data_IF_380936557084
#
_entry.id   IF_380936557084
#
_cell.length_a   1.000
_cell.length_b   1.000
_cell.length_c   1.000
_cell.angle_alpha   90.00
_cell.angle_beta   90.00
_cell.angle_gamma   90.00
#
_symmetry.space_group_name_H-M   'P 1'
#
loop_
_entity.id
_entity.type
_entity.pdbx_description
1 polymer ?
#
# COMPACT_ATOMS: atom_id res chain seq x y z
N UNK A 1 4.68 18.40 35.97
CA UNK A 1 4.56 17.60 35.12
C UNK A 1 5.13 18.99 34.16
N UNK A 2 6.37 18.69 33.41
CA UNK A 2 6.71 20.05 32.65
C UNK A 2 5.32 20.04 31.80
N UNK A 3 4.94 21.59 31.66
CA UNK A 3 4.00 21.50 30.63
C UNK A 3 4.21 21.67 29.34
N UNK A 4 2.80 21.31 28.35
CA UNK A 4 2.83 21.54 27.21
C UNK A 4 2.89 22.95 26.53
N UNK A 5 4.65 22.93 26.43
CA UNK A 5 4.63 24.39 25.95
C UNK A 5 4.36 24.23 24.47
N UNK A 6 3.79 24.79 23.95
CA UNK A 6 3.43 24.92 22.48
C UNK A 6 4.89 25.08 21.71
N UNK A 7 5.52 24.74 21.35
CA UNK A 7 6.99 24.48 20.32
C UNK A 7 6.17 24.86 19.52
N UNK A 8 6.86 26.00 18.53
CA UNK A 8 6.55 26.13 17.36
C UNK A 8 7.51 26.48 16.46
N UNK A 9 7.69 25.24 15.21
CA UNK A 9 9.12 25.56 14.48
C UNK A 9 9.08 27.04 13.33
N UNK A 10 10.31 27.57 13.51
CA UNK A 10 10.90 28.08 12.82
C UNK A 10 11.21 28.05 11.24
N UNK A 11 10.59 28.42 10.16
CA UNK A 11 10.55 28.69 9.01
C UNK A 11 10.81 29.80 8.44
N UNK A 12 11.63 29.83 6.86
CA UNK A 12 11.42 30.90 6.09
C UNK A 12 10.22 30.71 5.49
N UNK A 13 9.51 32.16 5.43
CA UNK A 13 8.55 32.96 5.01
C UNK A 13 8.49 33.08 3.25
N UNK A 14 7.40 32.31 2.70
CA UNK A 14 7.50 32.34 1.55
C UNK A 14 7.35 34.14 0.57
N UNK A 15 7.62 34.78 1.14
CA UNK A 15 7.40 36.24 0.92
C UNK A 15 8.89 36.71 0.29
N UNK A 16 9.24 38.14 -0.56
CA UNK A 16 9.89 38.20 -1.05
C UNK A 16 11.30 38.12 -0.28
N UNK A 17 10.93 39.11 0.80
CA UNK A 17 11.94 39.16 1.95
C UNK A 17 12.55 38.28 3.15
N UNK A 18 12.12 36.69 2.66
CA UNK A 18 12.90 35.72 3.27
C UNK A 18 12.66 35.58 5.03
N UNK A 19 12.13 36.74 5.53
CA UNK A 19 12.25 36.79 6.84
C UNK A 19 11.58 35.12 8.05
N UNK A 20 12.21 34.89 9.00
CA UNK A 20 11.38 34.08 9.37
C UNK A 20 10.30 34.02 10.19
N UNK A 21 9.72 32.98 10.28
CA UNK A 21 8.17 33.13 10.77
C UNK A 21 7.99 31.77 11.67
N UNK A 22 7.47 31.76 12.85
CA UNK A 22 6.74 30.54 13.17
C UNK A 22 5.83 29.61 12.41
N UNK A 23 5.88 28.65 12.75
CA UNK A 23 5.30 27.78 12.17
C UNK A 23 4.45 26.66 12.90
N UNK A 24 3.06 26.16 12.73
CA UNK A 24 2.74 25.10 13.52
C UNK A 24 3.35 24.53 13.76
N UNK A 25 4.01 23.71 12.79
CA UNK A 25 4.45 22.15 12.70
C UNK A 25 5.84 21.69 12.05
N UNK A 26 6.80 20.72 12.72
CA UNK A 26 8.19 20.38 12.20
C UNK A 26 8.10 19.58 11.10
N UNK A 27 9.16 19.67 10.32
CA UNK A 27 9.04 18.82 9.24
C UNK A 27 9.22 17.50 9.23
N UNK A 28 9.17 16.35 8.66
CA UNK A 28 9.96 14.90 8.62
C UNK A 28 11.42 14.94 8.95
N UNK A 29 11.69 15.94 8.21
CA UNK A 29 13.61 15.36 8.05
C UNK A 29 13.97 15.97 9.23
N UNK A 30 13.42 17.30 9.96
CA UNK A 30 13.72 18.11 11.19
C UNK A 30 13.54 16.90 11.97
N UNK A 31 12.70 16.04 12.33
CA UNK A 31 11.88 14.84 13.31
C UNK A 31 13.23 13.95 13.37
N UNK A 32 13.40 13.16 11.91
CA UNK A 32 14.32 11.94 11.71
C UNK A 32 15.38 12.27 12.39
N UNK A 33 15.92 13.65 11.80
CA UNK A 33 17.54 13.90 12.00
C UNK A 33 17.37 14.18 13.87
N UNK A 34 16.62 14.84 14.54
CA UNK A 34 16.13 14.93 15.69
C UNK A 34 16.16 13.62 16.34
N UNK A 35 16.33 12.33 15.98
CA UNK A 35 16.09 11.08 16.31
C UNK A 35 15.03 10.58 17.35
N UNK A 36 13.51 11.52 16.84
CA UNK A 36 12.49 11.41 17.67
C UNK A 36 11.55 10.92 16.81
N UNK A 37 10.62 9.97 17.38
CA UNK A 37 9.81 9.48 16.24
C UNK A 37 8.51 9.78 16.32
N UNK A 38 7.35 10.07 14.95
CA UNK A 38 6.18 10.55 14.68
C UNK A 38 5.35 10.58 16.12
N UNK A 39 5.36 9.55 16.31
CA UNK A 39 4.14 8.83 17.76
C UNK A 39 4.84 10.07 18.73
N UNK A 40 5.83 10.20 19.14
CA UNK A 40 6.55 10.95 20.54
C UNK A 40 5.59 12.13 20.33
N UNK A 41 5.95 12.51 18.81
CA UNK A 41 4.86 14.07 18.42
C UNK A 41 3.87 14.08 18.64
N UNK A 42 2.91 12.80 18.26
CA UNK A 42 1.72 12.95 18.30
C UNK A 42 1.17 12.94 19.96
N UNK A 43 2.21 12.29 20.84
CA UNK A 43 1.37 12.04 22.36
C UNK A 43 1.49 13.49 23.07
N UNK A 44 2.53 13.86 22.31
CA UNK A 44 3.20 15.50 23.03
C UNK A 44 1.91 16.55 22.42
N UNK A 45 0.79 16.44 21.63
CA UNK A 45 0.57 17.26 20.62
C UNK A 45 1.04 18.26 19.95
N UNK A 46 2.38 18.21 19.28
CA UNK A 46 2.98 18.39 18.33
C UNK A 46 3.00 18.34 17.63
N UNK A 47 2.19 19.23 16.16
CA UNK A 47 1.94 19.16 15.20
C UNK A 47 3.48 19.02 13.81
N UNK A 48 2.81 18.09 12.99
CA UNK A 48 3.69 17.40 11.82
C UNK A 48 3.32 18.28 10.78
N UNK A 49 4.45 19.24 9.97
CA UNK A 49 4.25 19.56 8.64
C UNK A 49 4.47 17.87 7.58
N UNK A 50 3.82 17.01 7.13
CA UNK A 50 4.63 15.99 6.18
C UNK A 50 4.87 16.57 4.87
N UNK A 51 4.57 17.55 4.54
CA UNK A 51 5.09 18.23 3.17
C UNK A 51 6.35 18.52 2.83
N UNK A 52 6.51 19.61 3.91
CA UNK A 52 8.28 20.15 3.99
C UNK A 52 9.08 19.12 4.21
N UNK A 53 10.15 19.99 3.07
CA UNK A 53 10.94 19.50 3.25
C UNK A 53 12.46 20.06 3.45
N UNK A 54 12.20 21.11 3.67
CA UNK A 54 13.39 21.75 4.60
C UNK A 54 13.58 21.52 6.43
N UNK A 55 15.20 21.85 6.26
CA UNK A 55 15.16 21.22 7.34
C UNK A 55 16.31 22.69 8.11
N UNK A 56 15.73 22.94 9.68
CA UNK A 56 16.39 24.42 9.95
C UNK A 56 16.77 23.62 11.39
N UNK A 57 18.06 23.86 11.51
CA UNK A 57 19.13 23.92 12.77
C UNK A 57 18.37 23.82 14.36
N UNK A 58 18.22 24.81 14.23
CA UNK A 58 17.04 25.72 15.30
C UNK A 58 16.25 24.56 15.80
N UNK A 59 15.46 24.26 14.50
CA UNK A 59 14.16 23.16 14.97
C UNK A 59 14.96 21.88 15.33
N UNK A 60 15.83 21.42 14.99
CA UNK A 60 16.35 20.04 15.08
C UNK A 60 16.90 20.10 16.90
N UNK A 61 17.46 21.21 17.11
CA UNK A 61 17.98 21.40 18.54
C UNK A 61 17.02 21.64 19.29
N UNK A 62 16.12 22.36 18.90
CA UNK A 62 14.59 22.16 20.24
C UNK A 62 13.59 21.31 19.85
N UNK A 63 13.74 20.18 19.08
CA UNK A 63 12.93 18.78 19.19
C UNK A 63 14.17 17.75 19.91
N UNK A 64 15.76 18.12 19.92
CA UNK A 64 16.53 17.02 20.92
C UNK A 64 15.97 17.59 22.47
N UNK A 65 15.83 18.71 22.51
CA UNK A 65 15.90 18.97 23.91
C UNK A 65 14.08 18.34 24.75
N UNK A 66 13.07 17.55 23.80
CA UNK A 66 12.47 16.68 23.90
C UNK A 66 12.70 15.76 24.89
N UNK A 67 12.01 15.18 25.78
CA UNK A 67 11.94 14.26 26.46
C UNK A 67 11.14 13.26 26.05
N UNK A 68 11.76 12.26 26.22
CA UNK A 68 11.11 10.30 25.81
C UNK A 68 9.91 10.08 26.51
N UNK A 69 8.69 9.93 26.49
CA UNK A 69 7.75 9.90 27.08
C UNK A 69 7.77 8.41 26.99
N UNK A 70 8.55 7.70 28.60
CA UNK A 70 8.22 6.03 28.49
C UNK A 70 7.37 5.67 29.66
N UNK A 71 6.05 5.78 29.06
CA UNK A 71 5.13 5.10 29.18
C UNK A 71 5.29 3.47 28.35
N UNK A 72 5.60 2.73 29.72
CA UNK A 72 5.64 1.34 29.33
C UNK A 72 3.94 1.15 29.13
N UNK A 73 4.39 0.74 27.67
CA UNK A 73 2.97 0.21 27.34
C UNK A 73 2.39 -1.30 27.58
N UNK A 74 1.86 -1.17 28.54
CA UNK A 74 1.22 -2.30 29.10
C UNK A 74 0.43 -3.31 27.99
N UNK A 75 1.31 -4.79 28.00
CA UNK A 75 1.17 -5.45 27.01
C UNK A 75 -0.15 -6.06 26.72
N UNK A 76 -1.08 -5.74 25.69
CA UNK A 76 -2.51 -6.52 25.94
C UNK A 76 -2.57 -7.86 25.95
N UNK A 77 -3.23 -8.44 27.10
CA UNK A 77 -3.53 -9.98 27.46
C UNK A 77 -3.83 -10.35 26.11
N UNK A 78 -3.10 -11.57 25.30
CA UNK A 78 -3.62 -11.93 24.00
C UNK A 78 -5.30 -12.14 23.85
N UNK A 79 -5.69 -12.00 22.85
CA UNK A 79 -7.18 -12.27 22.55
C UNK A 79 -7.79 -13.60 22.87
N UNK A 80 -8.19 -13.77 24.02
CA UNK A 80 -9.03 -14.91 23.81
C UNK A 80 -10.10 -15.10 23.24
N UNK A 81 -10.16 -16.02 22.29
CA UNK A 81 -11.23 -16.38 21.36
C UNK A 81 -12.38 -16.65 22.31
N UNK A 82 -13.19 -15.61 22.43
CA UNK A 82 -14.49 -15.77 23.18
C UNK A 82 -15.28 -16.85 22.45
N UNK A 83 -15.88 -17.85 23.13
CA UNK A 83 -16.34 -19.04 22.85
C UNK A 83 -17.91 -18.20 21.73
N UNK A 84 -18.29 -18.81 20.79
CA UNK A 84 -19.37 -17.88 20.12
C UNK A 84 -20.78 -18.22 20.94
N UNK A 85 -20.99 -17.65 21.87
CA UNK A 85 -22.73 -18.10 22.13
C UNK A 85 -23.57 -17.65 21.03
N UNK A 86 -24.06 -19.09 20.38
CA UNK A 86 -24.51 -18.94 19.09
C UNK A 86 -25.94 -18.10 19.92
N UNK A 87 -26.59 -17.29 20.01
CA UNK A 87 -28.05 -16.38 20.19
C UNK A 87 -29.02 -17.49 19.35
N UNK A 88 -29.78 -18.02 20.15
CA UNK A 88 -30.94 -18.88 19.45
C UNK A 88 -31.29 -18.08 18.31
N UNK A 89 -31.13 -19.19 16.76
CA UNK A 89 -32.00 -18.37 15.82
C UNK A 89 -32.76 -17.64 15.41
N UNK A 90 -33.15 -16.65 15.11
CA UNK A 90 -34.63 -15.87 15.20
C UNK A 90 -34.97 -16.01 14.17
N UNK A 91 -36.06 -16.73 13.63
CA UNK A 91 -36.74 -17.18 12.34
C UNK A 91 -37.48 -15.84 11.69
N UNK A 92 -36.34 -15.23 10.39
CA UNK A 92 -37.21 -14.29 9.64
C UNK A 92 -38.58 -14.32 9.85
N UNK A 93 -39.18 -13.61 10.80
CA UNK A 93 -40.76 -13.75 10.52
C UNK A 93 -40.84 -13.11 9.29
N UNK A 94 -41.40 -13.76 8.01
CA UNK A 94 -41.47 -13.05 6.43
C UNK A 94 -41.91 -11.69 6.78
N UNK A 95 -41.53 -10.42 5.90
CA UNK A 95 -42.11 -9.10 5.74
C UNK A 95 -43.72 -8.81 5.49
N UNK A 96 -44.37 -8.72 5.84
CA UNK A 96 -45.92 -8.33 4.97
C UNK A 96 -45.23 -7.78 4.00
N UNK A 97 -45.90 -7.78 2.42
CA UNK A 97 -45.53 -7.16 1.67
C UNK A 97 -46.07 -6.12 1.41
N UNK A 98 -45.19 -4.84 1.44
CA UNK A 98 -45.51 -3.45 1.31
C UNK A 98 -46.33 -3.36 -0.01
N UNK A 99 -47.85 -2.89 -0.12
CA UNK A 99 -48.85 -2.35 -0.92
C UNK A 99 -48.04 -1.26 -1.51
N UNK A 100 -47.71 -1.80 -2.58
CA UNK A 100 -47.14 -1.00 -3.92
C UNK A 100 -48.73 0.71 -4.05
N UNK A 101 -47.79 1.21 -3.20
CA UNK A 101 -48.63 2.59 -3.91
C UNK A 101 -48.54 3.22 -4.76
N UNK A 102 -48.80 3.25 -6.22
CA UNK A 102 -48.52 3.97 -6.99
C UNK A 102 -48.02 5.41 -7.14
N UNK A 103 -46.69 6.09 -7.15
CA UNK A 103 -45.95 7.23 -7.38
C UNK A 103 -46.99 7.49 -8.34
N UNK A 104 -47.51 8.89 -8.49
CA UNK A 104 -48.43 9.53 -9.46
C UNK A 104 -46.95 10.01 -10.24
N UNK A 105 -47.25 10.43 -11.38
CA UNK A 105 -46.33 10.86 -12.09
C UNK A 105 -46.51 12.55 -12.54
N UNK A 106 -45.59 13.50 -12.13
CA UNK A 106 -46.14 14.90 -12.57
C UNK A 106 -44.51 14.86 -13.11
N UNK A 107 -44.60 15.22 -14.42
CA UNK A 107 -43.48 15.97 -15.71
C UNK A 107 -43.50 17.71 -15.26
N UNK A 108 -42.28 17.56 -15.67
CA UNK A 108 -41.81 18.80 -15.66
C UNK A 108 -40.33 18.65 -16.07
N UNK A 109 -39.40 19.47 -17.34
CA UNK A 109 -38.86 19.20 -18.18
C UNK A 109 -37.49 19.63 -19.13
N UNK A 110 -37.66 18.67 -19.73
CA UNK A 110 -35.94 19.14 -20.59
C UNK A 110 -35.39 20.42 -21.24
N UNK A 111 -34.00 20.78 -21.07
CA UNK A 111 -32.97 21.23 -21.41
C UNK A 111 -31.55 20.44 -21.48
N UNK A 112 -30.81 20.31 -22.49
CA UNK A 112 -29.33 19.54 -23.09
C UNK A 112 -28.49 20.52 -23.02
N UNK A 113 -27.69 19.82 -24.06
CA UNK A 113 -26.61 19.26 -23.64
C UNK A 113 -25.22 19.91 -23.44
N UNK A 114 -23.80 19.13 -24.03
CA UNK A 114 -22.22 18.69 -24.46
C UNK A 114 -21.20 18.68 -23.47
N UNK A 115 -20.83 18.00 -22.92
CA UNK A 115 -19.89 17.54 -24.45
C UNK A 115 -18.54 16.27 -23.82
N UNK A 116 -18.80 14.94 -24.47
CA UNK A 116 -18.26 13.58 -24.44
C UNK A 116 -17.25 13.65 -25.62
N UNK A 117 -16.33 13.58 -25.14
CA UNK A 117 -14.98 12.87 -26.43
C UNK A 117 -14.52 11.44 -25.72
N UNK A 118 -14.90 10.57 -27.05
CA UNK A 118 -14.57 9.10 -26.74
C UNK A 118 -13.58 8.83 -28.18
N UNK A 119 -13.09 7.97 -28.56
CA UNK A 119 -12.67 7.33 -29.28
C UNK A 119 -10.97 6.39 -28.83
N UNK A 120 -11.02 5.23 -28.32
CA UNK A 120 -11.58 3.89 -29.24
C UNK A 120 -10.65 3.92 -30.96
N UNK A 121 -10.07 2.50 -30.30
CA UNK A 121 -9.10 1.65 -31.50
C UNK A 121 -8.86 0.65 -30.59
N UNK A 122 -8.62 -1.01 -30.92
CA UNK A 122 -9.44 -1.41 -31.99
C UNK A 122 -9.47 -3.41 -31.71
N UNK A 123 -10.51 -3.64 -31.38
CA UNK A 123 -10.38 -5.44 -31.11
C UNK A 123 -9.77 -6.24 -32.52
N UNK A 124 -8.44 -7.05 -32.51
CA UNK A 124 -8.94 -8.12 -32.96
C UNK A 124 -8.47 -9.29 -32.14
N UNK A 125 -9.27 -10.36 -33.08
CA UNK A 125 -9.66 -12.04 -32.36
C UNK A 125 -9.75 -12.84 -33.51
N UNK A 126 -8.23 -14.21 -33.29
CA UNK A 126 -8.40 -15.55 -33.72
C UNK A 126 -7.28 -15.76 -33.04
N UNK A 127 -7.41 -17.44 -32.52
CA UNK A 127 -6.90 -18.10 -31.86
C UNK A 127 -5.94 -19.02 -33.07
N UNK A 128 -5.02 -20.12 -33.27
CA UNK A 128 -5.06 -21.05 -32.66
C UNK A 128 -4.11 -22.15 -31.85
N UNK A 129 -4.29 -22.61 -30.70
CA UNK A 129 -3.38 -23.34 -29.80
C UNK A 129 -2.42 -23.83 -31.30
N UNK A 130 -0.84 -24.72 -30.46
CA UNK A 130 -0.86 -25.91 -30.64
C UNK A 130 -0.01 -26.72 -29.32
N UNK A 131 -0.55 -27.92 -28.73
CA UNK A 131 0.35 -29.03 -28.06
C UNK A 131 1.46 -28.67 -27.27
N UNK A 132 0.92 -29.29 -25.81
CA UNK A 132 1.51 -30.27 -25.17
C UNK A 132 3.09 -31.02 -25.54
N UNK A 133 4.36 -30.45 -25.18
CA UNK A 133 5.39 -31.35 -25.20
C UNK A 133 5.75 -31.40 -23.43
N UNK A 134 5.89 -32.39 -23.20
CA UNK A 134 6.11 -33.30 -22.06
C UNK A 134 7.83 -33.11 -21.51
N UNK A 135 7.89 -33.25 -20.34
CA UNK A 135 8.90 -33.11 -19.22
C UNK A 135 10.89 -33.17 -20.25
N UNK A 136 11.65 -32.34 -19.09
CA UNK A 136 12.21 -33.24 -18.48
C UNK A 136 12.01 -33.15 -16.42
N UNK A 137 12.06 -33.52 -15.48
CA UNK A 137 12.24 -33.31 -14.52
C UNK A 137 13.70 -33.32 -14.03
N UNK A 138 14.14 -32.12 -13.46
CA UNK A 138 15.28 -31.93 -12.81
C UNK A 138 15.15 -30.19 -12.51
N UNK A 139 15.17 -30.68 -11.17
CA UNK A 139 15.00 -28.78 -10.72
C UNK A 139 14.47 -29.18 -8.95
N UNK A 140 15.20 -29.50 -8.20
CA UNK A 140 14.46 -29.78 -6.79
C UNK A 140 13.76 -28.34 -5.89
N UNK A 141 14.18 -26.85 -6.42
CA UNK A 141 13.89 -25.93 -5.46
C UNK A 141 12.73 -25.71 -5.92
N UNK A 142 11.98 -25.02 -4.84
CA UNK A 142 10.54 -24.47 -5.38
C UNK A 142 10.72 -22.67 -5.22
N UNK A 143 10.34 -22.12 -6.24
CA UNK A 143 10.43 -20.94 -6.50
C UNK A 143 10.14 -19.74 -5.77
N UNK A 144 9.34 -20.45 -3.95
CA UNK A 144 8.74 -19.51 -2.88
C UNK A 144 9.66 -19.39 -2.22
N UNK A 145 11.11 -20.43 -2.29
CA UNK A 145 12.64 -20.19 -1.66
C UNK A 145 13.40 -18.88 -2.18
N UNK A 146 12.72 -18.36 -3.03
CA UNK A 146 13.31 -16.74 -3.75
C UNK A 146 13.13 -15.87 -2.43
N UNK A 147 13.94 -14.83 -2.55
CA UNK A 147 13.64 -13.70 -1.47
C UNK A 147 12.53 -12.82 -2.10
N UNK A 148 11.70 -12.46 -1.22
CA UNK A 148 10.19 -11.50 -1.99
C UNK A 148 9.90 -12.18 -3.15
N UNK A 149 9.64 -13.53 -3.21
CA UNK A 149 8.59 -14.62 -4.64
C UNK A 149 7.85 -15.43 -3.37
N UNK A 150 6.64 -14.15 -3.07
CA UNK A 150 5.62 -15.11 -2.49
C UNK A 150 4.42 -15.89 -2.85
N UNK A 151 3.50 -16.92 -2.24
CA UNK A 151 2.94 -17.77 -2.73
C UNK A 151 1.80 -17.10 -3.85
N UNK A 152 1.36 -16.16 -3.63
CA UNK A 152 0.36 -15.29 -4.21
C UNK A 152 1.52 -15.18 -5.94
N UNK A 153 2.29 -14.83 -6.03
CA UNK A 153 3.54 -14.59 -7.28
C UNK A 153 3.79 -16.09 -7.96
N UNK A 154 4.01 -16.92 -7.44
CA UNK A 154 4.46 -18.48 -7.39
C UNK A 154 3.84 -18.71 -8.43
N UNK A 155 2.14 -18.75 -7.72
CA UNK A 155 0.70 -19.51 -8.82
C UNK A 155 0.80 -18.63 -10.11
N UNK A 156 1.09 -17.33 -10.17
CA UNK A 156 1.28 -16.97 -11.50
C UNK A 156 2.10 -16.89 -12.21
N UNK A 157 3.78 -17.50 -12.02
CA UNK A 157 4.26 -18.25 -12.28
C UNK A 157 3.97 -19.84 -13.15
N UNK A 158 3.30 -20.35 -11.75
CA UNK A 158 3.15 -21.99 -12.55
C UNK A 158 1.75 -21.83 -13.49
N UNK A 159 1.31 -20.92 -13.62
CA UNK A 159 -0.12 -20.40 -14.62
C UNK A 159 0.75 -20.28 -15.89
N UNK A 160 1.68 -19.15 -15.81
CA UNK A 160 2.86 -19.63 -17.06
C UNK A 160 3.33 -20.86 -17.40
N UNK A 161 3.73 -21.53 -16.72
CA UNK A 161 4.46 -22.56 -16.79
C UNK A 161 5.78 -22.89 -16.00
N UNK A 162 6.43 -21.85 -15.59
CA UNK A 162 7.46 -21.57 -14.72
C UNK A 162 6.70 -22.23 -13.51
N UNK A 163 7.36 -23.46 -12.96
CA UNK A 163 7.53 -23.99 -11.75
C UNK A 163 8.59 -24.01 -11.08
N UNK A 164 9.64 -23.99 -11.45
CA UNK A 164 11.16 -24.22 -11.09
C UNK A 164 12.28 -23.26 -11.27
N UNK A 165 12.74 -23.26 -10.53
CA UNK A 165 14.24 -21.90 -10.32
C UNK A 165 15.46 -22.25 -11.70
N UNK A 166 15.54 -23.72 -12.24
CA UNK A 166 15.84 -23.64 -13.06
C UNK A 166 15.16 -23.34 -14.79
N UNK A 167 13.94 -23.01 -14.44
CA UNK A 167 12.93 -22.46 -15.60
C UNK A 167 13.42 -20.96 -15.75
N UNK A 168 12.85 -20.47 -14.49
CA UNK A 168 13.04 -19.53 -14.46
C UNK A 168 14.38 -18.72 -15.23
N UNK A 169 15.66 -19.42 -15.03
CA UNK A 169 17.17 -18.79 -15.52
C UNK A 169 17.07 -18.85 -16.95
N UNK A 170 16.19 -19.73 -17.51
CA UNK A 170 16.60 -19.75 -19.28
C UNK A 170 15.24 -19.12 -20.05
N UNK A 171 14.44 -18.48 -19.21
CA UNK A 171 13.25 -17.63 -20.04
C UNK A 171 13.93 -15.69 -19.87
N UNK A 172 13.44 -15.41 -20.66
CA UNK A 172 13.72 -13.76 -20.81
C UNK A 172 12.61 -13.10 -19.88
N UNK A 173 13.86 -12.37 -18.92
CA UNK A 173 13.03 -11.23 -18.34
C UNK A 173 11.76 -10.26 -18.61
N UNK A 174 12.14 -9.59 -20.09
CA UNK A 174 11.18 -9.10 -20.66
C UNK A 174 9.53 -9.40 -20.88
N UNK A 175 9.53 -11.01 -21.56
CA UNK A 175 8.74 -11.75 -21.64
C UNK A 175 8.08 -12.11 -20.46
N UNK A 176 8.65 -12.35 -19.29
CA UNK A 176 8.07 -12.64 -18.09
C UNK A 176 7.13 -11.53 -17.30
N UNK A 177 8.08 -9.92 -17.78
CA UNK A 177 7.17 -8.74 -16.87
C UNK A 177 6.02 -8.52 -17.68
N UNK A 178 6.32 -9.15 -18.87
CA UNK A 178 4.96 -8.90 -19.48
C UNK A 178 3.98 -9.54 -19.16
N UNK A 179 4.35 -10.57 -19.29
CA UNK A 179 3.07 -11.97 -18.87
C UNK A 179 2.66 -11.75 -17.36
N UNK A 180 3.07 -11.48 -16.09
CA UNK A 180 3.04 -11.21 -14.99
C UNK A 180 2.75 -10.00 -14.68
N UNK A 181 1.56 -9.90 -14.61
CA UNK A 181 0.63 -8.45 -14.02
C UNK A 181 1.48 -8.13 -12.53
N UNK A 182 2.36 -7.52 -12.26
CA UNK A 182 2.29 -6.74 -10.85
C UNK A 182 4.09 -7.50 -10.65
N UNK A 183 4.73 -7.55 -11.69
CA UNK A 183 6.30 -7.89 -11.60
C UNK A 183 6.89 -6.88 -12.33
N UNK A 184 8.30 -6.21 -11.99
CA UNK A 184 8.43 -5.53 -12.91
C UNK A 184 9.90 -5.96 -13.63
N UNK A 185 10.48 -5.63 -14.46
CA UNK A 185 11.92 -6.28 -15.44
C UNK A 185 12.58 -6.89 -14.67
N UNK A 186 13.22 -5.44 -13.73
CA UNK A 186 14.01 -5.43 -12.61
C UNK A 186 13.89 -6.27 -11.15
N UNK A 187 13.00 -6.99 -10.83
CA UNK A 187 12.10 -7.96 -9.94
C UNK A 187 13.04 -9.23 -10.63
N UNK A 188 12.34 -9.24 -11.63
CA UNK A 188 12.60 -10.87 -12.41
C UNK A 188 13.84 -11.11 -12.68
N UNK A 189 14.65 -10.33 -13.18
CA UNK A 189 16.41 -9.69 -13.23
C UNK A 189 17.71 -10.33 -11.65
N UNK A 190 16.62 -9.51 -10.76
CA UNK A 190 17.49 -10.03 -9.38
C UNK A 190 17.20 -11.59 -8.74
N UNK A 191 15.85 -12.12 -9.11
CA UNK A 191 15.53 -13.21 -8.97
C UNK A 191 16.35 -14.24 -9.97
N UNK A 192 16.56 -13.83 -10.92
CA UNK A 192 17.42 -15.09 -12.22
C UNK A 192 18.69 -14.85 -11.30
N UNK A 193 19.18 -13.84 -10.73
CA UNK A 193 20.62 -13.59 -10.14
C UNK A 193 20.84 -14.48 -9.19
N UNK A 194 19.50 -14.43 -8.32
CA UNK A 194 19.19 -15.10 -7.29
C UNK A 194 19.29 -16.66 -7.07
N UNK A 195 18.62 -17.26 -8.25
CA UNK A 195 18.46 -18.57 -8.28
C UNK A 195 19.99 -18.76 -9.19
N UNK A 196 21.06 -18.10 -10.03
CA UNK A 196 22.14 -18.54 -10.19
C UNK A 196 22.98 -18.68 -9.13
N UNK A 197 23.16 -17.82 -8.09
CA UNK A 197 23.96 -18.04 -6.87
C UNK A 197 23.08 -19.65 -6.34
N UNK A 198 22.31 -19.64 -6.52
CA UNK A 198 21.83 -21.20 -5.81
C UNK A 198 22.60 -22.15 -6.22
N UNK A 199 22.36 -22.32 -7.55
CA UNK A 199 22.78 -23.49 -8.30
C UNK A 199 24.44 -23.17 -8.54
N UNK A 200 25.07 -22.55 -8.23
CA UNK A 200 26.56 -22.57 -7.77
C UNK A 200 26.88 -23.39 -6.84
#
# INVERSE_FOLDING_TARGET
MQSNKKILAEVISPAKDAHTRKAKGFSLGEIQEAGKTTELLKKLNINIDYFRKSKHEINIGELKKLKDTDKKVKKRRPFEAKEKKRTPFKPTVSKPEKKVIKKVVVEKPAKTPKKATASKKEKVKTEPKPKKKELPASGTTKLTELSGLGPATAKKFEEIGVSCAEELVNEDPSELASLVKGVSEERIKAWIDECKELLQ
#
